data_IF_759389378011
#
_entry.id   IF_759389378011
#
_cell.length_a   1.000
_cell.length_b   1.000
_cell.length_c   1.000
_cell.angle_alpha   90.00
_cell.angle_beta   90.00
_cell.angle_gamma   90.00
#
_symmetry.space_group_name_H-M   'P 1'
#
loop_
_entity.id
_entity.type
_entity.pdbx_description
1 polymer ?
#
# COMPACT_ATOMS: atom_id res chain seq x y z
N UNK A 1 41.76 55.77 12.99
CA UNK A 1 41.04 54.85 11.81
C UNK A 1 40.70 53.33 12.11
N UNK A 2 39.32 53.42 12.77
CA UNK A 2 38.93 51.87 13.00
C UNK A 2 37.65 51.52 12.00
N UNK A 3 37.94 50.53 11.73
CA UNK A 3 37.01 49.38 10.59
C UNK A 3 36.52 48.24 11.56
N UNK A 4 35.37 48.22 12.34
CA UNK A 4 34.84 47.81 12.77
C UNK A 4 34.43 46.14 11.87
N UNK A 5 34.43 44.94 12.03
CA UNK A 5 33.87 43.59 11.39
C UNK A 5 32.03 43.52 12.20
N UNK A 6 31.39 43.66 10.90
CA UNK A 6 30.02 43.44 11.34
C UNK A 6 30.05 41.87 10.89
N UNK A 7 29.47 40.85 12.05
CA UNK A 7 29.47 39.70 11.94
C UNK A 7 27.95 39.46 11.95
N UNK A 8 26.97 38.68 10.72
CA UNK A 8 26.16 39.04 10.86
C UNK A 8 25.82 36.94 11.23
N UNK A 9 25.48 36.77 12.45
CA UNK A 9 24.69 35.69 12.58
C UNK A 9 23.07 35.29 11.62
N UNK A 10 22.98 34.36 10.66
CA UNK A 10 22.18 34.18 9.82
C UNK A 10 21.56 32.67 11.41
N UNK A 11 20.63 33.32 11.97
CA UNK A 11 20.04 32.90 12.88
C UNK A 11 18.60 31.26 12.35
N UNK A 12 18.92 30.65 12.05
CA UNK A 12 17.86 29.48 11.29
C UNK A 12 17.11 29.11 12.53
N UNK A 13 15.59 29.89 11.95
CA UNK A 13 14.17 29.46 12.66
C UNK A 13 14.10 27.83 11.94
N UNK A 14 14.53 27.06 13.10
CA UNK A 14 13.67 25.46 12.54
C UNK A 14 12.01 25.48 13.18
N UNK A 15 11.46 25.39 12.34
CA UNK A 15 10.30 25.20 11.61
C UNK A 15 9.53 24.14 12.46
N UNK A 16 8.86 24.19 13.25
CA UNK A 16 8.01 23.41 14.58
C UNK A 16 8.06 22.02 13.53
N UNK A 17 8.75 20.85 14.28
CA UNK A 17 8.07 19.27 14.30
C UNK A 17 6.90 19.46 13.87
N UNK A 18 6.38 18.79 12.83
CA UNK A 18 5.40 18.50 12.72
C UNK A 18 5.07 16.87 13.42
N UNK A 19 5.12 16.77 14.43
CA UNK A 19 4.67 15.70 15.44
C UNK A 19 3.50 15.67 15.13
N UNK A 20 3.40 14.10 14.38
CA UNK A 20 1.80 14.23 14.39
C UNK A 20 1.43 13.34 15.50
N UNK A 21 0.71 13.81 15.93
CA UNK A 21 0.08 13.77 17.60
C UNK A 21 -0.91 12.45 17.09
N UNK A 22 -0.55 11.26 17.35
CA UNK A 22 -1.13 10.24 17.93
C UNK A 22 -2.44 10.41 18.69
N UNK A 23 -3.60 10.33 18.28
CA UNK A 23 -4.96 10.85 18.77
C UNK A 23 -4.51 9.76 20.16
N UNK A 24 -4.33 10.03 21.57
CA UNK A 24 -4.49 9.75 22.85
C UNK A 24 -5.77 8.89 22.58
N UNK A 25 -5.63 7.14 22.23
CA UNK A 25 -6.28 6.37 22.01
C UNK A 25 -5.85 5.21 23.40
N UNK A 26 -6.90 4.80 24.17
CA UNK A 26 -7.31 4.20 25.37
C UNK A 26 -6.54 2.54 25.00
N UNK A 27 -6.18 2.47 23.82
CA UNK A 27 -5.36 1.67 22.80
C UNK A 27 -4.09 1.07 22.77
N UNK A 28 -4.02 -0.53 23.77
CA UNK A 28 -2.70 -0.76 24.16
C UNK A 28 -2.20 -1.43 22.68
N UNK A 29 -0.87 -2.16 22.69
CA UNK A 29 -0.62 -2.94 21.51
C UNK A 29 -0.73 -3.83 22.30
N UNK A 30 -1.60 -5.43 21.22
CA UNK A 30 -1.90 -6.32 21.09
C UNK A 30 -0.84 -7.19 21.84
N UNK A 31 0.97 -6.89 22.11
CA UNK A 31 1.66 -7.90 22.18
C UNK A 31 2.19 -7.57 24.00
N UNK A 32 0.75 -6.49 24.42
CA UNK A 32 1.06 -6.44 26.07
C UNK A 32 -0.23 -7.74 26.31
N UNK A 33 -0.80 -7.73 25.63
CA UNK A 33 -2.19 -9.02 26.25
C UNK A 33 -1.54 -10.74 26.47
N UNK A 34 -0.27 -10.42 25.67
CA UNK A 34 0.63 -11.83 25.38
C UNK A 34 1.02 -12.15 26.17
N UNK A 35 1.62 -11.08 27.32
CA UNK A 35 2.10 -11.74 28.07
C UNK A 35 1.48 -12.42 29.36
N UNK A 36 0.57 -12.11 29.19
CA UNK A 36 -0.70 -12.94 30.29
C UNK A 36 -1.21 -14.61 29.81
N UNK A 37 -1.87 -14.03 28.29
CA UNK A 37 -3.17 -14.05 27.48
C UNK A 37 -2.19 -15.04 26.62
N UNK A 38 -0.96 -15.53 26.43
CA UNK A 38 0.10 -16.06 25.45
C UNK A 38 -0.91 -16.97 24.67
N UNK A 39 -1.81 -18.12 25.16
CA UNK A 39 -2.21 -18.76 24.91
C UNK A 39 -3.27 -18.11 23.38
N UNK A 40 -4.06 -17.11 23.57
CA UNK A 40 -5.15 -16.72 23.03
C UNK A 40 -4.31 -15.85 22.03
N UNK A 41 -3.20 -15.20 22.32
CA UNK A 41 -2.15 -14.67 21.30
C UNK A 41 -2.10 -15.42 20.05
N UNK A 42 -1.40 -16.33 20.17
CA UNK A 42 -0.68 -17.54 19.72
C UNK A 42 -2.24 -17.88 18.32
N UNK A 43 -3.39 -18.20 19.29
CA UNK A 43 -4.13 -18.95 18.36
C UNK A 43 -5.36 -17.75 17.37
N UNK A 44 -5.02 -16.33 18.00
CA UNK A 44 -5.70 -15.30 17.14
C UNK A 44 -4.95 -14.76 16.20
N UNK A 45 -3.76 -14.93 16.35
CA UNK A 45 -2.66 -14.45 15.42
C UNK A 45 -2.95 -15.47 13.98
N UNK A 46 -3.18 -16.78 14.08
CA UNK A 46 -3.44 -17.50 12.99
C UNK A 46 -5.41 -17.23 12.20
N UNK A 47 -5.65 -16.26 13.43
CA UNK A 47 -6.96 -16.25 12.24
C UNK A 47 -7.21 -15.22 10.90
N UNK A 48 -7.94 -15.26 10.36
CA UNK A 48 -8.11 -14.35 9.48
C UNK A 48 -8.05 -12.92 9.65
N UNK A 49 -9.51 -12.48 10.82
CA UNK A 49 -9.22 -11.02 11.51
C UNK A 49 -8.03 -10.12 11.81
N UNK A 50 -7.13 -11.16 12.58
CA UNK A 50 -5.79 -11.10 12.65
C UNK A 50 -4.81 -10.46 11.66
N UNK A 51 -5.37 -11.52 10.64
CA UNK A 51 -4.06 -11.11 9.39
C UNK A 51 -4.83 -10.01 8.03
N UNK A 52 -6.22 -9.56 8.46
CA UNK A 52 -7.21 -8.72 7.66
C UNK A 52 -5.79 -7.67 7.27
N UNK A 53 -4.96 -6.95 7.97
CA UNK A 53 -4.75 -5.90 7.47
C UNK A 53 -2.82 -6.08 7.53
N UNK A 54 -1.98 -6.19 7.02
CA UNK A 54 -0.53 -5.92 7.07
C UNK A 54 0.13 -5.23 6.30
N UNK A 55 1.70 -5.17 6.15
CA UNK A 55 2.30 -4.42 5.48
C UNK A 55 2.39 -5.63 3.75
N UNK A 56 3.17 -5.52 2.68
CA UNK A 56 3.99 -6.03 2.06
C UNK A 56 4.91 -6.85 2.64
N UNK A 57 4.69 -8.28 2.28
CA UNK A 57 6.18 -9.22 2.45
C UNK A 57 6.07 -10.42 1.48
N UNK A 58 7.09 -11.24 1.05
CA UNK A 58 6.93 -12.44 0.65
C UNK A 58 6.02 -13.62 0.61
N UNK A 59 5.21 -13.01 1.96
CA UNK A 59 4.74 -14.04 2.61
C UNK A 59 2.98 -13.71 1.98
N UNK A 60 2.95 -12.33 2.01
CA UNK A 60 1.56 -11.68 1.70
C UNK A 60 1.33 -11.42 0.29
N UNK A 61 2.39 -11.33 -0.35
CA UNK A 61 2.21 -10.71 -1.78
C UNK A 61 2.29 -12.58 -2.87
N UNK A 62 1.13 -12.83 -3.27
CA UNK A 62 1.35 -14.03 -4.10
C UNK A 62 2.05 -13.58 -5.37
N UNK A 63 2.88 -14.83 -5.76
CA UNK A 63 3.20 -14.71 -6.85
C UNK A 63 2.93 -13.73 -8.61
N UNK A 64 3.64 -12.90 -8.64
CA UNK A 64 2.85 -11.82 -9.59
C UNK A 64 2.94 -12.44 -10.65
N UNK A 65 1.71 -12.39 -11.54
CA UNK A 65 1.51 -12.59 -12.54
C UNK A 65 0.37 -11.33 -13.30
N UNK A 66 1.09 -10.80 -14.98
CA UNK A 66 0.65 -9.86 -15.35
C UNK A 66 -0.85 -10.47 -15.74
N UNK A 67 -2.13 -9.95 -15.67
CA UNK A 67 -3.54 -9.62 -15.79
C UNK A 67 -3.99 -8.68 -17.05
N UNK A 68 -4.68 -9.43 -17.70
CA UNK A 68 -5.00 -8.59 -18.93
C UNK A 68 -6.51 -8.10 -18.68
N UNK A 69 -6.88 -6.78 -18.71
CA UNK A 69 -8.46 -6.31 -18.37
C UNK A 69 -8.26 -5.78 -19.57
N UNK A 70 -9.55 -6.75 -20.50
CA UNK A 70 -10.08 -6.46 -21.71
C UNK A 70 -10.44 -4.96 -22.19
N UNK A 71 -11.75 -4.51 -21.01
CA UNK A 71 -12.79 -3.89 -21.28
C UNK A 71 -11.34 -2.09 -21.98
N UNK A 72 -10.52 -2.10 -21.12
CA UNK A 72 -10.15 -1.04 -20.59
C UNK A 72 -8.61 -1.38 -21.44
N UNK A 73 -8.31 -2.47 -22.35
CA UNK A 73 -6.71 -3.07 -23.23
C UNK A 73 -5.72 -2.44 -21.97
N UNK A 74 -5.52 -3.07 -20.61
CA UNK A 74 -4.84 -2.73 -19.58
C UNK A 74 -4.22 -3.65 -19.00
N UNK A 75 -3.11 -3.95 -18.90
CA UNK A 75 -2.27 -4.92 -18.34
C UNK A 75 -1.78 -4.37 -17.25
N UNK A 76 -2.28 -5.14 -15.90
CA UNK A 76 -1.67 -4.95 -14.27
C UNK A 76 -0.86 -5.75 -13.71
N UNK A 77 0.15 -5.39 -12.75
CA UNK A 77 1.03 -6.46 -12.72
C UNK A 77 1.37 -6.13 -10.90
N UNK A 78 1.48 -6.41 -9.77
CA UNK A 78 2.49 -6.57 -8.68
C UNK A 78 3.71 -6.39 -9.23
N UNK A 79 4.65 -5.78 -8.31
CA UNK A 79 6.14 -5.81 -8.87
C UNK A 79 6.47 -5.16 -7.73
N UNK A 80 7.84 -6.81 -7.43
CA UNK A 80 8.45 -6.32 -5.85
C UNK A 80 9.71 -5.11 -6.61
N UNK A 81 10.36 -4.36 -6.19
CA UNK A 81 11.09 -3.47 -6.16
C UNK A 81 12.23 -3.41 -4.91
N UNK A 82 13.10 -4.23 -5.33
CA UNK A 82 14.07 -4.23 -3.63
C UNK A 82 13.06 -4.86 -2.32
N UNK A 83 13.21 -3.94 -1.84
CA UNK A 83 12.30 -4.03 -0.38
C UNK A 83 10.42 -3.38 -0.61
N UNK A 84 10.37 -3.29 -1.45
CA UNK A 84 9.07 -2.11 -1.38
C UNK A 84 8.43 -3.39 -2.97
N UNK A 85 7.12 -2.87 -2.99
CA UNK A 85 6.47 -3.75 -3.95
C UNK A 85 5.45 -2.31 -4.51
N UNK A 86 4.88 -2.44 -5.93
CA UNK A 86 4.40 -1.60 -6.32
C UNK A 86 3.22 -2.11 -7.52
N UNK A 87 2.12 -1.90 -7.38
CA UNK A 87 1.43 -2.03 -8.40
C UNK A 87 1.09 -1.26 -9.48
N UNK A 88 1.68 -1.89 -11.12
CA UNK A 88 1.77 -1.32 -12.15
C UNK A 88 1.06 -1.36 -13.13
N UNK A 89 0.33 -0.88 -13.87
CA UNK A 89 -0.36 -0.70 -15.28
C UNK A 89 0.45 -0.32 -16.37
N UNK A 90 -0.18 -0.74 -17.71
CA UNK A 90 0.41 -0.30 -18.79
C UNK A 90 -0.52 -0.66 -19.92
N UNK A 91 -1.11 -0.04 -20.80
CA UNK A 91 -1.31 -0.56 -22.51
C UNK A 91 -0.38 -0.56 -23.40
N UNK A 92 -0.73 -1.18 -24.56
CA UNK A 92 0.41 -1.62 -25.66
C UNK A 92 0.12 -0.78 -26.49
N UNK A 93 1.08 -0.68 -27.22
CA UNK A 93 1.03 0.96 -28.56
C UNK A 93 0.97 -0.06 -29.61
N UNK A 94 0.34 0.57 -30.79
CA UNK A 94 0.84 -0.11 -31.96
C UNK A 94 2.14 -0.46 -32.80
N UNK A 95 3.21 -0.50 -31.92
CA UNK A 95 4.38 -1.07 -32.49
C UNK A 95 4.52 -2.03 -31.38
N UNK A 96 3.87 -2.39 -30.58
CA UNK A 96 4.18 -3.27 -29.39
C UNK A 96 4.40 -2.94 -28.20
N UNK A 97 5.17 -1.43 -28.17
CA UNK A 97 5.81 -1.05 -27.02
C UNK A 97 4.87 -0.61 -25.57
N UNK A 98 4.99 -0.55 -24.46
CA UNK A 98 4.39 -0.21 -23.34
C UNK A 98 3.77 1.45 -23.91
N UNK A 99 2.74 1.65 -23.14
CA UNK A 99 2.14 2.89 -23.33
C UNK A 99 1.56 3.44 -22.10
N UNK A 100 1.04 4.57 -21.61
CA UNK A 100 0.36 4.91 -20.51
C UNK A 100 0.43 3.75 -19.38
N UNK A 101 2.05 4.47 -18.58
CA UNK A 101 2.53 3.35 -17.57
C UNK A 101 2.29 4.87 -16.56
N UNK A 102 1.87 3.42 -15.78
CA UNK A 102 1.50 4.46 -14.16
C UNK A 102 2.23 3.02 -12.68
N UNK A 103 2.25 4.00 -11.99
CA UNK A 103 2.80 2.73 -10.61
C UNK A 103 2.42 3.47 -9.55
N UNK A 104 2.08 2.58 -8.35
CA UNK A 104 1.39 2.90 -7.56
C UNK A 104 2.25 1.79 -6.30
N UNK A 105 3.38 2.88 -5.15
CA UNK A 105 3.76 1.52 -4.24
C UNK A 105 2.33 1.34 -3.01
N UNK A 106 2.59 0.08 -3.04
CA UNK A 106 1.93 -0.79 -2.01
C UNK A 106 2.59 -0.59 -1.03
N UNK A 107 1.80 0.65 0.05
CA UNK A 107 1.99 0.29 1.31
C UNK A 107 1.52 -0.73 2.37
N UNK A 108 0.13 -1.42 1.84
CA UNK A 108 -0.62 -2.23 2.76
C UNK A 108 -1.41 -3.10 1.81
N UNK A 109 -0.96 -4.31 2.97
CA UNK A 109 -2.58 -5.38 1.99
C UNK A 109 -3.24 -5.63 2.74
N UNK A 110 -4.29 -5.36 2.10
CA UNK A 110 -5.75 -5.42 3.02
C UNK A 110 -6.71 -7.00 2.88
N UNK A 111 -6.96 -7.75 3.78
CA UNK A 111 -8.19 -9.26 3.70
C UNK A 111 -6.43 -10.11 3.96
N UNK A 112 -6.94 -11.02 4.54
CA UNK A 112 -6.15 -12.51 5.28
C UNK A 112 -5.30 -13.29 4.11
N UNK A 113 -6.29 -13.08 2.47
CA UNK A 113 -5.79 -14.21 1.56
C UNK A 113 -6.70 -15.64 1.63
N UNK A 114 -7.52 -15.43 2.64
CA UNK A 114 -8.75 -16.41 2.90
C UNK A 114 -9.53 -16.22 1.68
N UNK A 115 -9.92 -15.18 1.34
CA UNK A 115 -10.78 -14.97 0.28
C UNK A 115 -10.13 -13.97 -0.70
N UNK A 116 -9.61 -13.00 -0.41
CA UNK A 116 -8.77 -11.85 -1.05
C UNK A 116 -8.03 -11.55 -0.27
N UNK A 117 -7.00 -10.65 -1.23
CA UNK A 117 -5.88 -9.56 -0.88
C UNK A 117 -6.19 -8.42 -1.95
N UNK A 118 -6.65 -7.04 -1.25
CA UNK A 118 -6.07 -6.20 -2.11
C UNK A 118 -5.27 -4.69 -1.45
N UNK A 119 -4.32 -4.03 -2.45
CA UNK A 119 -3.63 -3.57 -2.25
C UNK A 119 -4.12 -2.01 -2.24
N UNK A 120 -3.80 -1.56 -1.11
CA UNK A 120 -3.63 -0.02 -0.85
C UNK A 120 -2.36 0.95 -0.76
N UNK A 121 -2.15 1.95 -1.67
CA UNK A 121 -1.27 2.97 -1.30
C UNK A 121 -1.69 4.04 -0.35
N UNK A 122 -0.64 4.53 0.26
CA UNK A 122 -1.03 6.15 1.03
C UNK A 122 -0.39 7.12 0.60
N UNK A 123 -1.06 7.75 0.21
CA UNK A 123 -0.14 9.23 0.20
C UNK A 123 0.11 9.97 1.33
N UNK A 124 1.19 10.59 0.65
CA UNK A 124 2.12 11.84 1.99
C UNK A 124 0.96 12.63 3.05
N UNK A 125 -0.58 12.94 2.85
CA UNK A 125 -1.53 13.43 3.49
C UNK A 125 -2.11 12.72 4.36
N UNK A 126 -1.97 10.94 3.89
CA UNK A 126 -2.12 10.11 5.02
C UNK A 126 -3.57 8.87 4.39
N UNK A 127 -3.66 9.78 3.43
CA UNK A 127 -5.34 8.97 2.47
C UNK A 127 -4.82 7.90 1.86
N UNK A 128 -5.67 7.12 2.13
CA UNK A 128 -5.74 5.61 1.56
C UNK A 128 -6.81 5.39 0.07
N UNK A 129 -5.70 4.84 -0.86
CA UNK A 129 -6.16 4.66 -2.28
C UNK A 129 -5.99 3.36 -2.11
N UNK A 130 -7.39 2.77 -2.34
CA UNK A 130 -7.47 1.38 -3.24
C UNK A 130 -6.69 1.24 -4.90
N UNK A 131 -5.84 0.01 -4.76
CA UNK A 131 -5.16 0.13 -6.65
C UNK A 131 -5.91 -0.73 -6.92
N UNK A 132 -6.12 -1.32 -8.48
CA UNK A 132 -7.00 -1.57 -9.35
C UNK A 132 -7.11 -3.11 -9.01
N UNK A 133 -5.67 -3.54 -9.25
CA UNK A 133 -5.66 -4.99 -9.21
C UNK A 133 -5.91 -5.71 -7.76
N UNK A 134 -6.19 -7.25 -7.23
CA UNK A 134 -6.34 -7.78 -6.39
C UNK A 134 -6.05 -9.49 -6.75
N UNK A 135 -6.10 -10.12 -5.55
CA UNK A 135 -5.48 -11.68 -5.69
C UNK A 135 -6.52 -12.26 -5.06
N UNK A 136 -7.57 -13.21 -5.40
CA UNK A 136 -8.33 -14.34 -5.19
C UNK A 136 -8.09 -15.58 -5.03
N UNK A 137 -8.19 -16.31 -4.03
CA UNK A 137 -7.73 -17.33 -3.31
C UNK A 137 -8.17 -18.32 -3.95
N UNK A 138 -9.31 -18.35 -4.32
CA UNK A 138 -10.63 -19.57 -5.42
C UNK A 138 -9.78 -19.89 -6.21
N UNK A 139 -10.03 -21.36 -6.63
CA UNK A 139 -9.35 -22.22 -7.73
C UNK A 139 -7.96 -22.12 -7.66
N UNK A 140 -7.65 -22.00 -6.51
CA UNK A 140 -6.04 -21.92 -6.38
C UNK A 140 -5.26 -20.60 -7.00
N UNK A 141 -5.73 -19.66 -6.59
CA UNK A 141 -5.41 -17.95 -6.64
C UNK A 141 -5.89 -17.79 -7.99
N UNK A 142 -6.21 -16.18 -8.09
CA UNK A 142 -6.68 -15.82 -9.46
C UNK A 142 -6.19 -14.14 -9.24
N UNK A 143 -5.85 -13.58 -10.58
CA UNK A 143 -5.62 -12.34 -10.34
C UNK A 143 -6.60 -11.77 -10.85
N UNK A 144 -7.60 -10.79 -10.48
CA UNK A 144 -8.68 -9.93 -10.80
C UNK A 144 -8.77 -8.29 -10.21
N UNK A 145 -9.15 -7.67 -11.43
CA UNK A 145 -9.79 -6.37 -10.53
C UNK A 145 -10.56 -6.30 -9.99
N UNK A 146 -10.41 -5.46 -8.54
CA UNK A 146 -11.14 -5.48 -7.50
C UNK A 146 -12.73 -4.64 -8.23
N UNK A 147 -13.91 -4.61 -7.49
CA UNK A 147 -14.93 -4.37 -7.77
C UNK A 147 -15.08 -2.73 -7.86
N UNK A 148 -15.78 -2.19 -8.91
CA UNK A 148 -15.72 -1.09 -9.26
C UNK A 148 -14.79 -0.38 -10.68
N UNK A 149 -13.60 -1.76 -10.75
CA UNK A 149 -12.68 -1.39 -11.32
C UNK A 149 -12.85 -1.91 -12.85
N UNK A 150 -13.66 -2.83 -12.75
CA UNK A 150 -13.84 -3.61 -13.80
C UNK A 150 -14.83 -2.69 -15.00
N UNK A 151 -14.67 -1.64 -15.81
CA UNK A 151 -15.46 -0.69 -16.57
C UNK A 151 -14.02 -0.32 -17.89
N UNK A 152 -14.39 -0.01 -19.11
CA UNK A 152 -13.58 0.27 -19.90
C UNK A 152 -12.71 1.66 -19.35
N UNK A 153 -12.89 2.29 -18.63
CA UNK A 153 -12.08 3.18 -18.27
C UNK A 153 -12.26 3.50 -16.38
N UNK A 154 -11.03 2.31 -16.30
CA UNK A 154 -11.17 2.40 -14.74
C UNK A 154 -10.24 3.45 -13.99
N UNK A 155 -10.53 4.42 -12.95
CA UNK A 155 -9.68 5.38 -12.31
C UNK A 155 -8.53 4.35 -12.01
N UNK A 156 -7.49 4.94 -11.63
CA UNK A 156 -6.04 4.57 -11.39
C UNK A 156 -6.46 4.19 -9.84
N UNK A 157 -7.34 4.68 -9.04
CA UNK A 157 -7.22 4.13 -7.66
C UNK A 157 -8.69 4.62 -7.64
N UNK A 158 -9.16 4.29 -6.12
CA UNK A 158 -10.20 4.39 -5.74
C UNK A 158 -9.64 5.24 -3.83
N UNK A 159 -10.16 6.13 -3.63
CA UNK A 159 -9.79 6.39 -1.71
C UNK A 159 -10.92 6.10 -1.08
N UNK A 160 -10.15 5.74 -0.04
CA UNK A 160 -11.00 4.83 0.82
C UNK A 160 -11.28 6.00 1.77
N UNK A 161 -12.56 6.04 2.41
CA UNK A 161 -13.23 7.68 3.36
C UNK A 161 -13.71 8.64 2.89
#
# INVERSE_FOLDING_TARGET
MLTGFLAITLSSCSGPEVVNAAAANDSVDSRACAECHAGIARTYAKTGMAQAFSVPNAGNMPTPEPYFHRASATWYQNVAKGAEWVQRWWQVGLKGEPVSVGESKIDYVMGSGHLVRTYLHRTARGTLIELPLAWYAEKGGSWALNPGFDRPDPPAGRRIG
#
